data_IF_679622980155
#
_entry.id   IF_679622980155
#
_cell.length_a   1.000
_cell.length_b   1.000
_cell.length_c   1.000
_cell.angle_alpha   90.00
_cell.angle_beta   90.00
_cell.angle_gamma   90.00
#
_symmetry.space_group_name_H-M   'P 1'
#
loop_
_entity.id
_entity.type
_entity.pdbx_description
1 polymer ?
2 non-polymer ?
3 non-polymer ?
4 non-polymer ?
5 water ?
#
# COMPACT_ATOMS: atom_id res chain seq x y z
N UNK A 5 2.72 21.61 37.01
CA UNK A 5 2.64 20.43 36.10
C UNK A 5 3.49 20.65 34.86
N UNK A 6 2.93 20.35 33.70
CA UNK A 6 3.61 20.58 32.42
C UNK A 6 3.25 21.93 31.84
N UNK A 7 4.28 22.68 31.42
CA UNK A 7 4.09 23.95 30.74
C UNK A 7 4.06 23.75 29.22
N UNK A 8 3.42 24.68 28.52
CA UNK A 8 3.34 24.63 27.06
C UNK A 8 4.73 24.52 26.45
N UNK A 9 5.70 25.23 27.04
CA UNK A 9 7.06 25.21 26.53
C UNK A 9 7.61 23.80 26.66
N UNK A 10 7.34 23.15 27.78
CA UNK A 10 7.84 21.82 28.03
C UNK A 10 7.08 20.80 27.20
N UNK A 11 5.76 20.99 27.08
CA UNK A 11 4.90 20.03 26.38
C UNK A 11 5.18 19.99 24.88
N UNK A 12 5.53 21.14 24.31
CA UNK A 12 5.76 21.23 22.88
C UNK A 12 6.93 20.34 22.47
N UNK A 13 7.98 20.37 23.29
CA UNK A 13 9.18 19.57 23.06
C UNK A 13 8.92 18.11 23.36
N UNK A 14 8.27 17.85 24.50
CA UNK A 14 8.02 16.48 24.90
C UNK A 14 7.14 15.77 23.89
N UNK A 15 6.18 16.49 23.32
CA UNK A 15 5.30 15.89 22.32
C UNK A 15 6.11 15.36 21.14
N UNK A 16 6.94 16.22 20.53
CA UNK A 16 7.78 15.75 19.44
C UNK A 16 8.50 14.46 19.78
N UNK A 17 9.06 14.37 20.98
CA UNK A 17 9.79 13.18 21.37
C UNK A 17 8.88 11.96 21.35
N UNK A 18 7.64 12.14 21.77
CA UNK A 18 6.67 11.04 21.82
C UNK A 18 6.23 10.62 20.42
N UNK A 19 5.92 11.59 19.57
CA UNK A 19 5.50 11.25 18.21
C UNK A 19 6.65 10.52 17.54
N UNK A 20 7.85 11.09 17.63
CA UNK A 20 9.02 10.45 17.06
C UNK A 20 9.10 9.01 17.56
N UNK A 21 9.13 8.84 18.87
CA UNK A 21 9.33 7.53 19.47
C UNK A 21 8.18 6.59 19.20
N UNK A 22 6.95 7.09 19.33
CA UNK A 22 5.78 6.26 19.11
C UNK A 22 5.67 5.87 17.65
N UNK A 23 5.88 6.82 16.76
CA UNK A 23 5.86 6.54 15.33
C UNK A 23 6.90 5.51 14.94
N UNK A 24 8.03 5.50 15.64
CA UNK A 24 9.05 4.50 15.39
C UNK A 24 8.54 3.10 15.73
N UNK A 25 7.88 2.97 16.88
CA UNK A 25 7.36 1.66 17.26
C UNK A 25 6.26 1.21 16.30
N UNK A 26 5.37 2.15 15.98
CA UNK A 26 4.26 1.86 15.07
C UNK A 26 4.79 1.40 13.71
N UNK A 27 5.91 1.97 13.28
CA UNK A 27 6.53 1.59 12.04
C UNK A 27 6.94 0.12 12.11
N UNK A 28 7.69 -0.23 13.14
CA UNK A 28 8.14 -1.60 13.33
C UNK A 28 6.95 -2.56 13.37
N UNK A 29 5.90 -2.16 14.09
CA UNK A 29 4.79 -3.05 14.38
C UNK A 29 3.81 -3.16 13.20
N UNK A 30 3.69 -2.09 12.42
CA UNK A 30 2.73 -2.04 11.32
C UNK A 30 3.35 -2.24 9.95
N UNK A 31 4.57 -1.74 9.75
CA UNK A 31 5.22 -1.78 8.44
C UNK A 31 6.18 -2.96 8.30
N UNK A 32 6.81 -3.35 9.41
CA UNK A 32 7.75 -4.46 9.38
C UNK A 32 7.13 -5.70 9.99
N UNK A 33 5.91 -5.56 10.50
CA UNK A 33 5.24 -6.68 11.14
C UNK A 33 6.26 -7.38 12.03
N UNK A 34 6.86 -6.60 12.93
CA UNK A 34 7.78 -7.14 13.90
C UNK A 34 8.10 -6.10 14.97
N UNK A 35 7.21 -5.97 15.96
CA UNK A 35 7.36 -4.94 16.99
C UNK A 35 8.65 -5.12 17.79
N UNK A 36 9.17 -4.03 18.35
CA UNK A 36 10.35 -4.13 19.19
C UNK A 36 10.00 -4.11 20.68
N UNK A 37 9.07 -3.25 21.08
CA UNK A 37 8.70 -3.17 22.49
C UNK A 37 7.36 -3.81 22.78
N UNK A 38 7.15 -4.16 24.06
CA UNK A 38 5.87 -4.69 24.55
C UNK A 38 4.75 -3.66 24.36
N UNK A 39 3.57 -4.14 24.00
CA UNK A 39 2.41 -3.27 23.82
C UNK A 39 2.28 -2.23 24.93
N UNK A 40 2.48 -2.63 26.18
CA UNK A 40 2.20 -1.69 27.26
C UNK A 40 3.21 -0.55 27.33
N UNK A 41 4.41 -0.77 26.79
CA UNK A 41 5.36 0.32 26.64
C UNK A 41 4.78 1.38 25.71
N UNK A 42 4.22 0.91 24.59
CA UNK A 42 3.62 1.79 23.61
C UNK A 42 2.46 2.57 24.23
N UNK A 43 1.57 1.87 24.90
CA UNK A 43 0.34 2.45 25.41
C UNK A 43 0.61 3.51 26.47
N UNK A 44 1.62 3.26 27.30
CA UNK A 44 2.03 4.19 28.35
C UNK A 44 2.37 5.53 27.72
N UNK A 45 3.25 5.50 26.73
CA UNK A 45 3.74 6.71 26.07
C UNK A 45 2.65 7.36 25.24
N UNK A 46 1.84 6.53 24.61
CA UNK A 46 0.72 7.00 23.82
C UNK A 46 -0.28 7.73 24.72
N UNK A 47 -0.45 7.23 25.93
CA UNK A 47 -1.37 7.88 26.85
C UNK A 47 -0.74 9.16 27.38
N UNK A 48 0.58 9.16 27.54
CA UNK A 48 1.26 10.39 27.94
C UNK A 48 1.05 11.45 26.88
N UNK A 49 1.22 11.07 25.62
CA UNK A 49 1.04 12.01 24.52
C UNK A 49 -0.40 12.51 24.42
N UNK A 50 -1.37 11.60 24.57
CA UNK A 50 -2.77 12.02 24.52
C UNK A 50 -3.06 13.04 25.62
N UNK A 51 -2.51 12.80 26.80
CA UNK A 51 -2.74 13.70 27.92
C UNK A 51 -2.16 15.06 27.60
N UNK A 52 -1.00 15.06 26.95
CA UNK A 52 -0.37 16.30 26.56
C UNK A 52 -1.21 16.97 25.48
N UNK A 53 -1.81 16.16 24.61
CA UNK A 53 -2.58 16.71 23.51
C UNK A 53 -3.92 17.21 23.98
N UNK A 54 -4.47 16.56 24.98
CA UNK A 54 -5.78 16.94 25.49
C UNK A 54 -5.71 18.25 26.27
N UNK A 55 -4.62 18.42 27.03
CA UNK A 55 -4.36 19.65 27.76
C UNK A 55 -4.06 20.82 26.82
N UNK A 56 -3.21 20.59 25.82
CA UNK A 56 -2.93 21.62 24.80
C UNK A 56 -3.19 21.07 23.39
N UNK A 57 -4.46 21.08 22.96
CA UNK A 57 -4.79 20.48 21.66
C UNK A 57 -3.99 21.08 20.51
N UNK A 58 -3.39 22.24 20.75
CA UNK A 58 -2.71 22.99 19.72
C UNK A 58 -1.41 22.31 19.27
N UNK A 59 -0.94 21.34 20.06
CA UNK A 59 0.27 20.60 19.72
C UNK A 59 -0.03 19.40 18.82
N UNK A 60 -1.31 19.18 18.57
CA UNK A 60 -1.73 18.08 17.69
C UNK A 60 -1.26 18.31 16.25
N UNK A 61 -0.57 17.31 15.72
CA UNK A 61 -0.01 17.38 14.37
C UNK A 61 -0.49 16.18 13.55
N UNK A 62 -0.52 16.32 12.21
CA UNK A 62 -0.97 15.22 11.34
C UNK A 62 -0.13 13.95 11.43
N UNK A 63 1.13 14.06 11.85
CA UNK A 63 1.98 12.89 11.94
C UNK A 63 1.96 12.28 13.34
N UNK A 64 1.03 12.74 14.16
CA UNK A 64 0.88 12.20 15.51
C UNK A 64 0.03 10.95 15.47
N UNK A 65 0.45 9.89 16.18
CA UNK A 65 -0.27 8.61 16.22
C UNK A 65 -1.68 8.65 16.81
N UNK A 66 -2.06 9.76 17.43
CA UNK A 66 -3.38 9.81 18.05
C UNK A 66 -4.43 10.12 16.99
N UNK A 67 -3.99 10.54 15.82
CA UNK A 67 -4.89 10.87 14.72
C UNK A 67 -5.22 9.64 13.88
N UNK A 68 -4.65 8.49 14.21
CA UNK A 68 -4.92 7.28 13.44
C UNK A 68 -6.36 6.86 13.62
N UNK A 69 -7.07 7.54 14.49
CA UNK A 69 -8.41 7.14 14.90
C UNK A 69 -9.48 7.90 14.10
N UNK A 70 -9.02 8.89 13.35
CA UNK A 70 -9.93 9.66 12.53
C UNK A 70 -10.80 10.59 13.34
N UNK A 71 -11.89 11.03 12.73
CA UNK A 71 -12.85 11.87 13.42
C UNK A 71 -13.56 12.78 12.43
N UNK A 72 -12.82 13.17 11.41
CA UNK A 72 -13.33 14.00 10.34
C UNK A 72 -14.43 13.28 9.56
N UNK A 73 -15.42 14.03 9.09
CA UNK A 73 -16.50 13.45 8.29
C UNK A 73 -16.70 14.29 7.03
N UNK A 74 -16.55 13.66 5.87
CA UNK A 74 -16.63 14.39 4.61
C UNK A 74 -18.05 14.40 4.04
N UNK A 75 -18.31 15.36 3.17
CA UNK A 75 -19.57 15.38 2.42
C UNK A 75 -19.44 14.41 1.24
N UNK A 76 -18.29 14.49 0.57
CA UNK A 76 -18.01 13.61 -0.55
C UNK A 76 -16.53 13.69 -0.85
N UNK A 77 -16.08 12.85 -1.79
CA UNK A 77 -14.67 12.83 -2.16
C UNK A 77 -14.41 13.74 -3.35
N UNK A 78 -13.33 14.52 -3.27
CA UNK A 78 -12.90 15.39 -4.37
C UNK A 78 -12.21 14.56 -5.45
N UNK A 79 -12.31 15.01 -6.70
CA UNK A 79 -11.62 14.34 -7.80
C UNK A 79 -10.12 14.41 -7.59
N UNK A 80 -9.43 13.31 -7.88
CA UNK A 80 -7.99 13.24 -7.75
C UNK A 80 -7.36 12.84 -9.08
N UNK A 81 -7.02 13.82 -9.92
CA UNK A 81 -6.41 13.45 -11.20
C UNK A 81 -5.07 12.74 -11.01
N UNK A 82 -4.68 11.99 -12.03
CA UNK A 82 -3.37 11.38 -12.08
C UNK A 82 -2.67 11.91 -13.32
N UNK A 83 -1.72 12.82 -13.15
CA UNK A 83 -1.00 13.36 -14.30
C UNK A 83 -0.24 12.22 -14.95
N UNK A 84 0.40 11.41 -14.12
CA UNK A 84 0.89 10.12 -14.58
C UNK A 84 -0.24 9.13 -14.30
N UNK A 85 -0.80 8.53 -15.36
CA UNK A 85 -1.96 7.65 -15.22
C UNK A 85 -1.67 6.37 -14.43
N UNK A 86 -2.72 5.83 -13.80
CA UNK A 86 -2.63 4.52 -13.17
C UNK A 86 -3.15 3.47 -14.13
N UNK A 87 -2.23 2.76 -14.76
CA UNK A 87 -2.58 1.77 -15.77
C UNK A 87 -3.21 0.52 -15.19
N UNK A 88 -3.73 -0.32 -16.08
CA UNK A 88 -4.25 -1.64 -15.72
C UNK A 88 -3.24 -2.73 -16.11
N UNK A 89 -3.65 -3.98 -15.98
CA UNK A 89 -2.80 -5.13 -16.28
C UNK A 89 -3.42 -6.04 -17.32
N UNK A 90 -2.64 -6.36 -18.35
CA UNK A 90 -3.02 -7.40 -19.29
C UNK A 90 -3.13 -8.73 -18.56
N UNK A 91 -3.96 -9.62 -19.08
CA UNK A 91 -4.28 -10.87 -18.39
C UNK A 91 -3.76 -12.11 -19.10
N UNK A 92 -3.29 -13.06 -18.31
CA UNK A 92 -2.96 -14.37 -18.85
C UNK A 92 -3.62 -15.41 -18.00
N UNK A 93 -3.86 -16.59 -18.55
CA UNK A 93 -4.59 -17.61 -17.82
C UNK A 93 -3.97 -18.99 -17.94
N UNK A 94 -3.13 -19.17 -18.95
CA UNK A 94 -2.47 -20.46 -19.15
C UNK A 94 -0.96 -20.34 -19.08
N UNK A 95 -0.30 -21.48 -19.15
CA UNK A 95 1.14 -21.49 -19.33
C UNK A 95 1.42 -20.89 -20.71
N UNK A 96 0.56 -21.18 -21.68
CA UNK A 96 0.70 -20.61 -23.03
C UNK A 96 0.66 -19.10 -22.97
N UNK A 97 -0.31 -18.59 -22.21
CA UNK A 97 -0.49 -17.15 -22.05
C UNK A 97 0.77 -16.51 -21.51
N UNK A 98 1.41 -17.17 -20.55
CA UNK A 98 2.60 -16.61 -19.94
C UNK A 98 3.80 -16.75 -20.87
N UNK A 99 3.96 -17.91 -21.48
CA UNK A 99 5.09 -18.14 -22.35
C UNK A 99 5.00 -17.33 -23.64
N UNK A 100 3.79 -17.14 -24.14
CA UNK A 100 3.61 -16.27 -25.30
C UNK A 100 4.01 -14.84 -24.92
N UNK A 101 3.67 -14.42 -23.70
CA UNK A 101 4.05 -13.10 -23.21
C UNK A 101 5.56 -12.97 -23.28
N UNK A 102 6.25 -13.93 -22.68
CA UNK A 102 7.70 -13.92 -22.72
C UNK A 102 8.19 -13.88 -24.16
N UNK A 103 7.55 -14.65 -25.03
CA UNK A 103 8.00 -14.68 -26.42
C UNK A 103 7.94 -13.28 -27.00
N UNK A 104 6.89 -12.55 -26.67
CA UNK A 104 6.70 -11.19 -27.20
C UNK A 104 7.79 -10.25 -26.70
N UNK A 105 8.19 -10.43 -25.45
CA UNK A 105 9.13 -9.51 -24.84
C UNK A 105 10.53 -9.67 -25.43
N UNK A 106 10.94 -10.92 -25.63
CA UNK A 106 12.23 -11.20 -26.24
C UNK A 106 12.25 -10.77 -27.71
N UNK A 107 11.09 -10.83 -28.36
CA UNK A 107 11.02 -10.43 -29.77
C UNK A 107 11.28 -8.94 -29.92
N UNK A 108 10.65 -8.14 -29.06
CA UNK A 108 10.77 -6.69 -29.15
C UNK A 108 12.08 -6.21 -28.55
N UNK A 109 12.55 -6.91 -27.51
CA UNK A 109 13.80 -6.54 -26.86
C UNK A 109 15.01 -7.14 -27.58
N UNK A 110 14.84 -8.36 -28.07
CA UNK A 110 15.90 -9.01 -28.82
C UNK A 110 16.93 -9.69 -27.94
N UNK A 111 16.51 -10.21 -26.80
CA UNK A 111 17.40 -10.94 -25.90
C UNK A 111 16.62 -11.49 -24.72
N UNK A 112 17.25 -12.36 -23.91
CA UNK A 112 16.64 -12.82 -22.66
C UNK A 112 16.38 -11.65 -21.72
N UNK A 113 15.23 -11.69 -21.04
CA UNK A 113 14.84 -10.60 -20.15
C UNK A 113 14.45 -11.10 -18.74
N UNK A 114 14.94 -10.42 -17.71
CA UNK A 114 14.64 -10.80 -16.34
C UNK A 114 13.31 -10.23 -15.85
N UNK A 115 12.54 -11.06 -15.14
CA UNK A 115 11.25 -10.67 -14.60
C UNK A 115 11.21 -10.55 -13.08
N UNK A 116 10.70 -9.43 -12.59
CA UNK A 116 10.36 -9.33 -11.17
C UNK A 116 8.94 -9.89 -10.99
N UNK A 117 8.80 -10.92 -10.16
CA UNK A 117 7.47 -11.48 -9.92
C UNK A 117 6.92 -11.09 -8.55
N UNK A 118 5.71 -10.55 -8.56
CA UNK A 118 5.03 -10.16 -7.35
C UNK A 118 3.66 -10.85 -7.31
N UNK A 119 3.13 -11.04 -6.11
CA UNK A 119 1.77 -11.57 -5.94
C UNK A 119 0.78 -10.45 -6.17
N UNK A 120 -0.22 -10.70 -7.00
CA UNK A 120 -1.28 -9.73 -7.25
C UNK A 120 -2.24 -9.69 -6.06
N UNK A 121 -2.20 -8.59 -5.32
CA UNK A 121 -3.00 -8.45 -4.10
C UNK A 121 -4.42 -8.05 -4.42
N UNK A 122 -5.36 -8.83 -3.90
CA UNK A 122 -6.77 -8.60 -4.15
C UNK A 122 -7.33 -7.52 -3.21
N UNK A 123 -7.34 -6.28 -3.67
CA UNK A 123 -7.83 -5.17 -2.86
C UNK A 123 -8.07 -3.94 -3.70
N UNK A 124 -7.84 -2.78 -3.14
CA UNK A 124 -8.01 -1.52 -3.88
C UNK A 124 -6.66 -0.87 -4.20
N UNK A 125 -6.41 -0.56 -5.46
CA UNK A 125 -5.20 0.15 -5.83
C UNK A 125 -5.27 1.57 -5.27
N UNK A 126 -4.16 2.05 -4.72
CA UNK A 126 -4.08 3.39 -4.18
C UNK A 126 -2.81 4.07 -4.66
N UNK A 127 -2.84 5.40 -4.67
CA UNK A 127 -1.68 6.22 -4.99
C UNK A 127 -1.42 7.18 -3.84
N UNK A 128 -0.14 7.37 -3.48
CA UNK A 128 0.20 8.17 -2.30
C UNK A 128 1.25 9.21 -2.67
N UNK A 129 0.95 10.47 -2.40
CA UNK A 129 1.84 11.56 -2.76
C UNK A 129 2.41 12.21 -1.50
N UNK A 130 3.73 12.36 -1.47
CA UNK A 130 4.45 12.95 -0.35
C UNK A 130 5.24 14.17 -0.82
N UNK A 131 5.30 15.20 0.01
CA UNK A 131 6.14 16.36 -0.27
C UNK A 131 6.97 16.71 0.95
N UNK A 132 8.28 16.79 0.76
CA UNK A 132 9.19 17.05 1.86
C UNK A 132 8.87 16.09 2.98
N UNK A 133 8.39 14.90 2.59
CA UNK A 133 8.25 13.81 3.55
C UNK A 133 6.88 13.74 4.20
N UNK A 134 6.08 14.79 4.01
CA UNK A 134 4.72 14.84 4.54
C UNK A 134 3.72 14.17 3.59
N UNK A 135 2.82 13.34 4.12
CA UNK A 135 1.72 12.80 3.33
C UNK A 135 0.68 13.88 3.02
N UNK A 136 0.45 14.15 1.73
CA UNK A 136 -0.49 15.19 1.33
C UNK A 136 -1.68 14.75 0.50
N UNK A 137 -1.58 13.64 -0.21
CA UNK A 137 -2.73 13.12 -0.93
C UNK A 137 -2.75 11.62 -1.06
N UNK A 138 -3.90 11.03 -0.77
CA UNK A 138 -4.13 9.63 -1.06
C UNK A 138 -5.30 9.51 -2.02
N UNK A 139 -5.18 8.64 -3.01
CA UNK A 139 -6.16 8.58 -4.08
C UNK A 139 -6.44 7.16 -4.57
N UNK A 140 -7.67 6.92 -5.01
CA UNK A 140 -8.01 5.66 -5.66
C UNK A 140 -7.60 5.76 -7.11
N UNK A 141 -7.52 4.62 -7.80
CA UNK A 141 -7.13 4.65 -9.20
C UNK A 141 -8.22 5.25 -10.06
N UNK A 142 -9.46 5.05 -9.65
CA UNK A 142 -10.58 5.54 -10.44
C UNK A 142 -10.60 4.93 -11.84
N UNK A 143 -10.63 5.78 -12.85
CA UNK A 143 -10.65 5.31 -14.23
C UNK A 143 -9.25 5.44 -14.83
N UNK A 144 -8.25 5.50 -13.98
CA UNK A 144 -6.89 5.57 -14.46
C UNK A 144 -6.35 6.97 -14.62
N UNK A 145 -7.22 7.92 -14.95
CA UNK A 145 -6.77 9.30 -15.09
C UNK A 145 -7.44 10.21 -14.08
N UNK A 146 -8.52 9.74 -13.47
CA UNK A 146 -9.13 10.46 -12.36
C UNK A 146 -9.68 9.47 -11.35
N UNK A 147 -9.17 9.54 -10.13
CA UNK A 147 -9.72 8.76 -9.04
C UNK A 147 -10.46 9.63 -8.04
N UNK A 148 -10.58 9.16 -6.81
CA UNK A 148 -11.16 9.97 -5.75
C UNK A 148 -10.13 10.31 -4.69
N UNK A 149 -10.26 11.48 -4.08
CA UNK A 149 -9.34 11.89 -3.05
C UNK A 149 -9.75 11.27 -1.73
N UNK A 150 -9.08 10.20 -1.33
CA UNK A 150 -9.41 9.55 -0.06
C UNK A 150 -8.30 9.73 0.97
N UNK A 151 -7.74 10.94 1.02
CA UNK A 151 -6.64 11.24 1.92
C UNK A 151 -7.04 11.03 3.39
N UNK A 152 -8.20 11.54 3.78
CA UNK A 152 -8.59 11.47 5.20
C UNK A 152 -8.67 10.01 5.63
N UNK A 153 -9.35 9.21 4.84
CA UNK A 153 -9.52 7.81 5.17
C UNK A 153 -8.20 7.08 5.30
N UNK A 154 -7.23 7.42 4.46
CA UNK A 154 -5.96 6.73 4.47
C UNK A 154 -5.07 7.18 5.62
N UNK A 155 -5.40 8.31 6.24
CA UNK A 155 -4.68 8.72 7.43
C UNK A 155 -4.90 7.66 8.50
N UNK A 156 -5.99 6.91 8.40
CA UNK A 156 -6.31 5.92 9.43
C UNK A 156 -5.75 4.53 9.12
N UNK A 157 -5.16 4.37 7.94
CA UNK A 157 -4.48 3.12 7.64
C UNK A 157 -3.09 3.16 8.25
N UNK A 158 -2.88 2.29 9.24
CA UNK A 158 -1.76 2.41 10.17
C UNK A 158 -0.40 2.24 9.51
N UNK A 159 -0.35 1.44 8.45
CA UNK A 159 0.91 1.14 7.76
C UNK A 159 1.27 2.26 6.79
N UNK A 160 0.34 3.15 6.55
CA UNK A 160 0.60 4.33 5.73
C UNK A 160 1.25 5.41 6.58
N UNK A 161 2.51 5.75 6.28
CA UNK A 161 3.31 6.75 7.01
C UNK A 161 2.77 8.18 6.82
N UNK A 162 2.53 8.88 7.93
CA UNK A 162 2.12 10.28 7.85
C UNK A 162 3.32 11.14 7.52
N UNK A 163 4.51 10.65 7.88
CA UNK A 163 5.75 11.34 7.57
C UNK A 163 6.83 10.30 7.33
N UNK A 164 7.70 10.54 6.35
CA UNK A 164 8.68 9.55 5.91
C UNK A 164 10.02 9.64 6.63
N UNK A 165 10.89 8.64 6.38
CA UNK A 165 12.29 8.71 6.77
C UNK A 165 12.89 10.03 6.32
N UNK A 166 13.04 10.18 5.01
CA UNK A 166 13.64 11.37 4.41
C UNK A 166 12.56 12.34 3.94
N UNK A 167 12.82 13.64 4.07
CA UNK A 167 11.89 14.68 3.61
C UNK A 167 11.78 14.71 2.08
N UNK A 168 11.59 13.54 1.48
CA UNK A 168 11.62 13.39 0.03
C UNK A 168 10.24 13.51 -0.61
N UNK A 169 10.18 14.14 -1.77
CA UNK A 169 8.92 14.28 -2.49
C UNK A 169 8.75 13.19 -3.55
N UNK A 170 7.70 12.39 -3.40
CA UNK A 170 7.51 11.18 -4.18
C UNK A 170 6.04 10.81 -4.22
N UNK A 171 5.63 10.12 -5.28
CA UNK A 171 4.33 9.50 -5.28
C UNK A 171 4.47 8.03 -5.56
N UNK A 172 3.76 7.21 -4.81
CA UNK A 172 3.90 5.77 -4.91
C UNK A 172 2.52 5.14 -4.89
N UNK A 173 2.41 4.00 -5.55
CA UNK A 173 1.15 3.34 -5.76
C UNK A 173 1.26 1.93 -5.25
N UNK A 174 0.13 1.36 -4.85
CA UNK A 174 0.11 -0.01 -4.40
C UNK A 174 -1.30 -0.45 -4.09
N UNK A 175 -1.43 -1.46 -3.25
CA UNK A 175 -2.76 -1.98 -2.91
C UNK A 175 -3.15 -1.72 -1.46
N UNK A 176 -4.42 -1.38 -1.23
CA UNK A 176 -4.97 -1.33 0.10
C UNK A 176 -5.96 -2.45 0.26
N UNK A 177 -5.79 -3.27 1.27
CA UNK A 177 -6.58 -4.48 1.39
C UNK A 177 -6.97 -4.78 2.83
N UNK A 178 -7.87 -5.74 3.01
CA UNK A 178 -8.25 -6.20 4.33
C UNK A 178 -7.85 -7.66 4.44
N UNK A 179 -7.04 -8.00 5.46
CA UNK A 179 -6.57 -9.37 5.62
C UNK A 179 -7.79 -10.25 5.89
N UNK A 180 -7.72 -11.50 5.46
CA UNK A 180 -8.84 -12.43 5.60
C UNK A 180 -9.54 -12.34 6.95
N UNK A 181 -8.77 -12.32 8.03
CA UNK A 181 -9.35 -12.46 9.35
C UNK A 181 -10.15 -11.24 9.77
N UNK A 182 -9.68 -10.05 9.44
CA UNK A 182 -10.46 -8.85 9.66
C UNK A 182 -11.73 -8.93 8.82
N UNK A 183 -11.60 -9.56 7.65
CA UNK A 183 -12.75 -9.74 6.77
C UNK A 183 -13.81 -10.51 7.54
N UNK A 184 -13.45 -11.70 8.00
CA UNK A 184 -14.38 -12.54 8.74
C UNK A 184 -15.00 -11.76 9.89
N UNK A 185 -14.15 -11.11 10.68
CA UNK A 185 -14.60 -10.37 11.85
C UNK A 185 -15.63 -9.33 11.45
N UNK A 186 -15.30 -8.52 10.47
CA UNK A 186 -16.18 -7.44 10.04
C UNK A 186 -17.53 -7.98 9.62
N UNK A 187 -17.52 -9.11 8.89
CA UNK A 187 -18.76 -9.72 8.42
C UNK A 187 -19.63 -10.19 9.58
N UNK A 188 -19.01 -10.74 10.62
CA UNK A 188 -19.77 -11.13 11.80
C UNK A 188 -20.35 -9.91 12.48
N UNK A 189 -19.56 -8.84 12.57
CA UNK A 189 -20.05 -7.60 13.16
C UNK A 189 -21.26 -7.11 12.36
N UNK A 190 -21.17 -7.24 11.04
CA UNK A 190 -22.25 -6.84 10.17
C UNK A 190 -23.49 -7.74 10.30
N UNK A 191 -23.28 -9.05 10.46
CA UNK A 191 -24.40 -9.94 10.74
C UNK A 191 -25.11 -9.48 12.01
N UNK A 192 -24.33 -9.21 13.05
CA UNK A 192 -24.88 -8.81 14.34
C UNK A 192 -25.69 -7.52 14.22
N UNK A 193 -25.30 -6.67 13.28
CA UNK A 193 -25.98 -5.39 13.07
C UNK A 193 -27.13 -5.50 12.08
N UNK A 194 -27.27 -6.68 11.48
CA UNK A 194 -28.34 -6.87 10.52
C UNK A 194 -28.13 -6.03 9.28
N UNK A 195 -26.94 -6.09 8.71
CA UNK A 195 -26.65 -5.47 7.42
C UNK A 195 -26.23 -6.57 6.45
N UNK A 196 -26.05 -6.20 5.18
CA UNK A 196 -25.54 -7.13 4.20
C UNK A 196 -24.05 -7.31 4.43
N UNK A 197 -23.57 -8.54 4.34
CA UNK A 197 -22.15 -8.79 4.48
C UNK A 197 -21.43 -8.40 3.20
N UNK A 198 -20.10 -8.32 3.27
CA UNK A 198 -19.32 -8.15 2.07
C UNK A 198 -19.00 -9.51 1.48
N UNK A 199 -19.20 -9.64 0.17
CA UNK A 199 -19.04 -10.90 -0.52
C UNK A 199 -17.61 -11.39 -0.42
N UNK A 200 -16.67 -10.47 -0.36
CA UNK A 200 -15.25 -10.81 -0.35
C UNK A 200 -14.40 -9.68 0.20
N UNK A 201 -13.15 -9.98 0.57
CA UNK A 201 -12.28 -8.99 1.22
C UNK A 201 -12.00 -7.74 0.40
N UNK A 202 -11.95 -7.86 -0.93
CA UNK A 202 -11.70 -6.67 -1.73
C UNK A 202 -12.92 -5.76 -1.72
N UNK A 203 -14.11 -6.35 -1.67
CA UNK A 203 -15.34 -5.55 -1.55
C UNK A 203 -15.41 -4.83 -0.21
N UNK A 204 -14.94 -5.49 0.85
CA UNK A 204 -14.89 -4.87 2.17
C UNK A 204 -13.91 -3.71 2.15
N UNK A 205 -12.73 -3.96 1.60
CA UNK A 205 -11.69 -2.94 1.45
C UNK A 205 -12.25 -1.71 0.72
N UNK A 206 -13.02 -1.96 -0.33
CA UNK A 206 -13.52 -0.90 -1.20
C UNK A 206 -14.67 -0.13 -0.61
N UNK A 207 -15.50 -0.79 0.18
CA UNK A 207 -16.58 -0.09 0.85
C UNK A 207 -16.03 0.72 2.01
N UNK A 208 -15.06 0.14 2.71
CA UNK A 208 -14.39 0.86 3.79
C UNK A 208 -13.82 2.19 3.31
N UNK A 209 -13.07 2.13 2.22
CA UNK A 209 -12.41 3.33 1.68
C UNK A 209 -13.38 4.33 1.06
N UNK A 210 -14.64 3.96 0.94
CA UNK A 210 -15.65 4.86 0.40
C UNK A 210 -16.56 5.38 1.51
N UNK A 211 -16.30 4.96 2.74
CA UNK A 211 -16.98 5.49 3.91
C UNK A 211 -16.52 6.92 4.14
N UNK A 212 -17.48 7.83 4.29
CA UNK A 212 -17.18 9.24 4.44
C UNK A 212 -16.73 9.56 5.86
N UNK A 213 -17.30 8.87 6.84
CA UNK A 213 -16.89 9.07 8.24
C UNK A 213 -15.59 8.34 8.48
N UNK A 214 -14.51 9.10 8.63
CA UNK A 214 -13.19 8.51 8.81
C UNK A 214 -13.08 7.71 10.11
N UNK A 215 -13.98 7.93 11.05
CA UNK A 215 -13.94 7.23 12.35
C UNK A 215 -14.35 5.77 12.18
N UNK A 216 -15.21 5.50 11.23
CA UNK A 216 -15.59 4.12 10.93
C UNK A 216 -14.45 3.43 10.20
N UNK A 217 -13.79 4.16 9.30
CA UNK A 217 -12.70 3.63 8.50
C UNK A 217 -11.55 3.17 9.39
N UNK A 218 -11.26 3.98 10.41
CA UNK A 218 -10.17 3.69 11.33
C UNK A 218 -10.34 2.30 11.94
N UNK A 219 -11.59 1.92 12.17
CA UNK A 219 -11.92 0.68 12.85
C UNK A 219 -11.84 -0.55 11.94
N UNK A 220 -11.58 -0.35 10.65
CA UNK A 220 -11.86 -1.39 9.66
C UNK A 220 -10.77 -2.45 9.47
N UNK A 221 -9.54 -2.12 9.85
CA UNK A 221 -8.44 -3.09 9.84
C UNK A 221 -7.78 -3.23 8.46
N UNK A 222 -7.43 -2.11 7.84
CA UNK A 222 -6.88 -2.13 6.50
C UNK A 222 -5.37 -2.10 6.51
N UNK A 223 -4.76 -2.59 5.42
CA UNK A 223 -3.32 -2.64 5.33
C UNK A 223 -2.88 -2.41 3.90
N UNK A 224 -1.60 -2.11 3.72
CA UNK A 224 -1.08 -1.78 2.39
C UNK A 224 0.09 -2.66 2.00
N UNK A 225 0.27 -2.86 0.70
CA UNK A 225 1.56 -3.20 0.11
C UNK A 225 1.84 -2.20 -0.99
N UNK A 226 3.01 -1.58 -0.97
CA UNK A 226 3.39 -0.63 -2.02
C UNK A 226 4.31 -1.34 -3.02
N UNK A 227 4.06 -1.14 -4.32
CA UNK A 227 4.84 -1.86 -5.31
C UNK A 227 5.32 -1.04 -6.50
N UNK A 228 4.72 0.12 -6.72
CA UNK A 228 5.23 0.97 -7.77
C UNK A 228 5.53 2.38 -7.32
N UNK A 229 6.62 2.94 -7.83
CA UNK A 229 6.86 4.37 -7.68
C UNK A 229 6.40 5.01 -9.00
N UNK A 230 5.51 5.99 -8.88
CA UNK A 230 4.97 6.68 -10.04
C UNK A 230 5.88 7.86 -10.34
N UNK A 231 6.14 8.65 -9.31
CA UNK A 231 7.01 9.81 -9.45
C UNK A 231 8.26 9.60 -8.59
N UNK A 232 9.37 9.27 -9.25
CA UNK A 232 10.57 8.84 -8.56
C UNK A 232 11.14 9.88 -7.59
N UNK A 233 11.01 11.15 -7.94
CA UNK A 233 11.72 12.17 -7.20
C UNK A 233 13.19 11.83 -7.24
N UNK A 234 13.93 12.07 -6.14
CA UNK A 234 15.37 11.78 -6.09
C UNK A 234 15.67 10.29 -6.07
N UNK A 235 14.63 9.47 -6.17
CA UNK A 235 14.79 8.03 -6.05
C UNK A 235 15.65 7.41 -7.14
N UNK A 236 16.26 6.28 -6.80
CA UNK A 236 17.42 5.79 -7.52
C UNK A 236 17.28 4.37 -8.05
N UNK A 237 16.18 3.71 -7.71
CA UNK A 237 15.98 2.34 -8.21
C UNK A 237 16.04 2.36 -9.73
N UNK A 238 16.64 1.32 -10.31
CA UNK A 238 16.76 1.25 -11.76
C UNK A 238 16.08 0.01 -12.31
N UNK A 239 15.75 -0.91 -11.41
CA UNK A 239 14.97 -2.09 -11.75
C UNK A 239 13.79 -2.19 -10.79
N UNK A 240 12.81 -3.03 -11.10
CA UNK A 240 11.63 -3.11 -10.26
C UNK A 240 11.99 -3.70 -8.90
N UNK A 241 12.72 -4.81 -8.91
CA UNK A 241 13.20 -5.42 -7.69
C UNK A 241 13.87 -4.36 -6.82
N UNK A 242 14.73 -3.54 -7.43
CA UNK A 242 15.41 -2.48 -6.70
C UNK A 242 14.41 -1.50 -6.13
N UNK A 243 13.35 -1.23 -6.88
CA UNK A 243 12.35 -0.28 -6.44
C UNK A 243 11.65 -0.80 -5.20
N UNK A 244 11.38 -2.10 -5.15
CA UNK A 244 10.67 -2.69 -4.02
C UNK A 244 11.50 -2.59 -2.74
N UNK A 245 12.82 -2.70 -2.85
CA UNK A 245 13.68 -2.52 -1.70
C UNK A 245 13.67 -1.06 -1.28
N UNK A 246 13.72 -0.16 -2.26
CA UNK A 246 13.84 1.25 -1.96
C UNK A 246 12.54 1.81 -1.40
N UNK A 247 11.44 1.09 -1.63
CA UNK A 247 10.15 1.46 -1.05
C UNK A 247 10.15 1.16 0.45
N UNK A 248 10.68 -0.01 0.82
CA UNK A 248 10.90 -0.32 2.22
C UNK A 248 11.84 0.71 2.84
N UNK A 249 12.93 0.97 2.13
CA UNK A 249 13.96 1.85 2.63
C UNK A 249 13.37 3.15 3.17
N UNK A 250 12.52 3.78 2.38
CA UNK A 250 11.97 5.06 2.77
C UNK A 250 10.70 4.91 3.62
N UNK A 251 10.29 3.66 3.82
CA UNK A 251 9.40 3.36 4.91
C UNK A 251 7.99 2.90 4.59
N UNK A 252 7.80 2.22 3.46
CA UNK A 252 6.49 1.65 3.16
C UNK A 252 6.47 0.15 3.38
N UNK A 253 5.27 -0.39 3.55
CA UNK A 253 5.09 -1.82 3.63
C UNK A 253 5.19 -2.41 2.22
N UNK A 254 6.11 -3.35 2.04
CA UNK A 254 6.22 -4.07 0.78
C UNK A 254 6.00 -5.56 1.04
N UNK A 255 5.48 -6.26 0.04
CA UNK A 255 5.25 -7.69 0.23
C UNK A 255 6.55 -8.47 0.06
N UNK A 256 6.85 -9.35 1.01
CA UNK A 256 8.11 -10.09 1.09
C UNK A 256 8.21 -11.24 0.08
N UNK A 257 7.11 -11.56 -0.57
CA UNK A 257 7.05 -12.74 -1.43
C UNK A 257 7.54 -12.53 -2.87
N UNK A 258 7.99 -11.32 -3.19
CA UNK A 258 8.46 -11.02 -4.54
C UNK A 258 9.77 -11.72 -4.84
N UNK A 259 9.95 -12.15 -6.08
CA UNK A 259 11.17 -12.82 -6.49
C UNK A 259 11.76 -12.16 -7.73
N UNK A 260 13.01 -12.49 -8.05
CA UNK A 260 13.63 -12.03 -9.28
C UNK A 260 13.94 -13.24 -10.14
N UNK A 261 13.34 -13.31 -11.33
CA UNK A 261 13.43 -14.51 -12.15
C UNK A 261 14.10 -14.27 -13.49
N UNK A 262 15.26 -14.91 -13.66
CA UNK A 262 16.11 -14.66 -14.83
C UNK A 262 15.62 -15.38 -16.08
N UNK A 263 14.62 -16.24 -15.92
CA UNK A 263 14.03 -16.92 -17.07
C UNK A 263 12.54 -17.13 -16.88
N UNK A 264 11.83 -17.25 -17.99
CA UNK A 264 10.39 -17.44 -17.98
C UNK A 264 10.03 -18.74 -17.26
N UNK A 265 10.96 -19.69 -17.29
CA UNK A 265 10.72 -21.01 -16.69
C UNK A 265 10.73 -20.90 -15.18
N UNK A 266 11.62 -20.06 -14.66
CA UNK A 266 11.63 -19.75 -13.24
C UNK A 266 10.36 -19.00 -12.90
N UNK A 267 9.95 -18.12 -13.80
CA UNK A 267 8.68 -17.44 -13.63
C UNK A 267 7.54 -18.43 -13.46
N UNK A 268 7.58 -19.55 -14.17
CA UNK A 268 6.51 -20.51 -14.06
C UNK A 268 6.64 -21.35 -12.79
N UNK A 269 7.86 -21.45 -12.28
CA UNK A 269 8.07 -22.05 -10.98
C UNK A 269 7.32 -21.23 -9.95
N UNK A 270 7.66 -19.94 -9.89
CA UNK A 270 7.13 -19.03 -8.90
C UNK A 270 5.61 -19.05 -8.84
N UNK A 271 4.99 -19.05 -10.01
CA UNK A 271 3.54 -19.07 -10.09
C UNK A 271 2.97 -20.33 -9.45
N UNK A 272 3.61 -21.46 -9.73
CA UNK A 272 3.24 -22.71 -9.09
C UNK A 272 3.49 -22.65 -7.58
N UNK A 273 4.67 -22.17 -7.20
CA UNK A 273 5.04 -22.18 -5.79
C UNK A 273 3.95 -21.54 -4.95
N UNK A 274 3.45 -20.39 -5.39
CA UNK A 274 2.49 -19.63 -4.60
C UNK A 274 1.06 -19.95 -4.97
N UNK A 275 0.89 -20.80 -5.98
CA UNK A 275 -0.44 -21.28 -6.35
C UNK A 275 -0.89 -22.33 -5.34
N UNK A 276 0.07 -23.08 -4.81
CA UNK A 276 -0.19 -24.03 -3.75
C UNK A 276 -0.07 -23.36 -2.37
N UNK A 277 0.68 -22.26 -2.32
CA UNK A 277 0.83 -21.50 -1.08
C UNK A 277 -0.32 -20.55 -0.82
N UNK A 278 -1.27 -20.50 -1.75
CA UNK A 278 -2.24 -19.41 -1.82
C UNK A 278 -3.06 -19.25 -0.56
N UNK A 279 -3.54 -20.36 -0.01
CA UNK A 279 -4.42 -20.29 1.15
C UNK A 279 -3.69 -20.02 2.46
N UNK A 280 -2.38 -20.33 2.50
CA UNK A 280 -1.59 -20.13 3.70
C UNK A 280 -1.36 -18.65 4.05
N UNK A 281 -1.79 -17.74 3.18
CA UNK A 281 -1.53 -16.32 3.35
C UNK A 281 -2.69 -15.65 4.09
N UNK A 282 -2.37 -14.66 4.94
CA UNK A 282 -3.36 -13.87 5.67
C UNK A 282 -4.24 -13.03 4.75
N UNK A 283 -3.75 -12.76 3.55
CA UNK A 283 -4.48 -11.93 2.60
C UNK A 283 -4.84 -12.74 1.36
N UNK A 284 -5.87 -12.30 0.65
CA UNK A 284 -6.22 -12.95 -0.61
C UNK A 284 -5.48 -12.32 -1.78
N UNK A 285 -5.07 -13.16 -2.72
CA UNK A 285 -4.49 -12.73 -3.98
C UNK A 285 -5.27 -13.40 -5.10
N UNK A 286 -5.39 -12.75 -6.24
CA UNK A 286 -6.11 -13.34 -7.36
C UNK A 286 -5.17 -13.73 -8.50
N UNK A 287 -3.87 -13.68 -8.23
CA UNK A 287 -2.91 -14.14 -9.20
C UNK A 287 -1.48 -13.72 -8.93
N UNK A 288 -0.70 -13.65 -9.99
CA UNK A 288 0.71 -13.27 -9.92
C UNK A 288 0.94 -12.17 -10.94
N UNK A 289 1.74 -11.18 -10.57
CA UNK A 289 2.11 -10.13 -11.52
C UNK A 289 3.54 -10.30 -11.96
N UNK A 290 3.74 -10.38 -13.27
CA UNK A 290 5.07 -10.55 -13.86
C UNK A 290 5.51 -9.24 -14.51
N UNK A 291 6.64 -8.70 -14.08
CA UNK A 291 7.13 -7.43 -14.61
C UNK A 291 8.53 -7.57 -15.18
N UNK A 292 8.76 -6.97 -16.35
CA UNK A 292 10.12 -6.83 -16.86
C UNK A 292 10.92 -6.00 -15.86
N UNK A 293 12.06 -6.52 -15.41
CA UNK A 293 12.77 -5.94 -14.28
C UNK A 293 13.45 -4.62 -14.63
N UNK A 294 14.26 -4.62 -15.67
CA UNK A 294 14.99 -3.43 -16.09
C UNK A 294 14.07 -2.28 -16.48
N UNK A 295 14.14 -1.17 -15.75
CA UNK A 295 13.31 -0.01 -16.08
C UNK A 295 13.59 0.49 -17.48
N UNK A 296 14.85 0.39 -17.90
CA UNK A 296 15.24 0.79 -19.24
C UNK A 296 14.44 -0.01 -20.27
N UNK A 297 14.18 -1.27 -19.94
CA UNK A 297 13.46 -2.14 -20.86
C UNK A 297 11.95 -1.94 -20.80
N UNK A 298 11.43 -1.67 -19.61
CA UNK A 298 10.03 -1.34 -19.49
C UNK A 298 9.75 -0.14 -20.36
N UNK A 299 10.73 0.75 -20.45
CA UNK A 299 10.60 1.98 -21.21
C UNK A 299 10.51 1.64 -22.69
N UNK A 300 11.42 0.79 -23.13
CA UNK A 300 11.54 0.42 -24.53
C UNK A 300 10.25 -0.21 -25.01
N UNK A 301 9.71 -1.14 -24.22
CA UNK A 301 8.43 -1.77 -24.53
C UNK A 301 7.31 -0.75 -24.43
N UNK A 302 7.25 -0.06 -23.29
CA UNK A 302 6.27 1.00 -23.16
C UNK A 302 4.85 0.52 -22.96
N UNK A 303 3.91 1.40 -23.27
CA UNK A 303 2.52 1.23 -22.88
C UNK A 303 1.53 1.14 -24.05
N UNK A 304 0.60 0.20 -23.98
CA UNK A 304 -0.60 0.29 -24.79
C UNK A 304 -1.42 1.41 -24.17
N UNK A 305 -2.69 1.50 -24.54
CA UNK A 305 -3.57 2.53 -24.02
C UNK A 305 -4.10 2.10 -22.65
N UNK A 306 -4.43 0.81 -22.51
CA UNK A 306 -4.88 0.26 -21.23
C UNK A 306 -3.74 -0.02 -20.25
N UNK A 307 -2.95 -1.05 -20.56
CA UNK A 307 -1.98 -1.62 -19.64
C UNK A 307 -0.59 -1.59 -20.25
N UNK A 308 0.47 -1.63 -19.41
CA UNK A 308 1.87 -1.65 -19.85
C UNK A 308 2.22 -2.87 -20.70
N UNK A 309 3.16 -2.71 -21.61
CA UNK A 309 3.59 -3.85 -22.41
C UNK A 309 4.62 -4.70 -21.68
N UNK A 310 5.16 -4.17 -20.59
CA UNK A 310 6.26 -4.83 -19.90
C UNK A 310 5.77 -5.61 -18.67
N UNK A 311 4.48 -5.87 -18.63
CA UNK A 311 3.92 -6.57 -17.48
C UNK A 311 2.65 -7.33 -17.85
N UNK A 312 2.31 -8.33 -17.05
CA UNK A 312 1.13 -9.15 -17.29
C UNK A 312 0.75 -9.86 -16.00
N UNK A 313 -0.54 -10.08 -15.80
CA UNK A 313 -1.04 -10.76 -14.61
C UNK A 313 -1.44 -12.17 -14.97
N UNK A 314 -0.83 -13.15 -14.32
CA UNK A 314 -1.36 -14.50 -14.40
C UNK A 314 -2.44 -14.62 -13.34
N UNK A 315 -3.69 -14.74 -13.77
CA UNK A 315 -4.81 -14.85 -12.85
C UNK A 315 -5.09 -16.33 -12.57
N UNK A 316 -5.24 -16.68 -11.31
CA UNK A 316 -5.72 -18.00 -10.96
C UNK A 316 -7.15 -18.16 -11.45
N UNK A 317 -7.55 -19.38 -11.80
CA UNK A 317 -8.96 -19.73 -11.99
C UNK A 317 -9.76 -19.60 -10.69
#
# INVERSE_FOLDING_TARGET
MEQQPLTLTAATTRAQELRKQLNQYSHEYYVKDQPSVEDYVYDRLYKELVDIETEFPDLITPDSPTQRVGGKVLSGFEKAPHDIPMYSLNDGFSKEDIFAFDERVRKAIGKPVAYCCELKIDGLAISLRYENGVFVRGATRGDGTVGENITENLRTVRSVPMRLTEPISVEVRGECYMPKQSFVALNEEREENGQDIFANPRNAAAGSLRQLDTKIVAKRNLNTFLYTVADFGPMKAKTQFEALEELSAIGFRTNPERQLCQSIDEVWAYIEEYHEKRSTLPYEIDGIVIKVNEFALQDELGFTVKAPRWAIAYKFPPEEAETLEHHHHHH
#
